data_IF_392535644723
#
_entry.id   IF_392535644723
#
_cell.length_a   1.000
_cell.length_b   1.000
_cell.length_c   1.000
_cell.angle_alpha   90.00
_cell.angle_beta   90.00
_cell.angle_gamma   90.00
#
_symmetry.space_group_name_H-M   'P 1'
#
loop_
_entity.id
_entity.type
_entity.pdbx_description
1 polymer ?
#
# COMPACT_ATOMS: atom_id res chain seq x y z
N UNK A 1 31.73 22.00 6.71
CA UNK A 1 30.14 21.89 6.20
C UNK A 1 29.14 22.51 7.87
N UNK A 2 29.12 23.71 8.38
CA UNK A 2 28.35 23.98 9.48
C UNK A 2 26.78 23.73 9.52
N UNK A 3 25.93 23.40 10.75
CA UNK A 3 25.53 23.01 10.69
C UNK A 3 24.14 24.13 11.88
N UNK A 4 23.54 24.08 11.89
CA UNK A 4 22.45 25.59 12.34
C UNK A 4 21.80 24.47 13.43
N UNK A 5 22.28 24.72 14.42
CA UNK A 5 21.59 23.83 15.25
C UNK A 5 21.80 22.01 15.06
N UNK A 6 21.14 21.17 15.51
CA UNK A 6 21.26 20.27 15.10
C UNK A 6 20.33 19.62 14.35
N UNK A 7 19.68 20.38 13.77
CA UNK A 7 17.98 19.84 13.36
C UNK A 7 18.87 20.20 11.08
N UNK A 8 19.30 21.11 11.15
CA UNK A 8 19.46 21.50 9.38
C UNK A 8 21.17 21.96 9.03
N UNK A 9 21.65 21.61 7.85
CA UNK A 9 22.85 22.30 7.36
C UNK A 9 22.79 23.40 7.18
N UNK A 10 23.90 24.22 7.16
CA UNK A 10 23.48 25.79 6.59
C UNK A 10 23.45 25.57 5.32
N UNK A 11 23.71 24.78 4.26
CA UNK A 11 23.49 24.65 2.94
C UNK A 11 22.02 24.72 2.52
N UNK A 12 21.30 23.93 3.49
CA UNK A 12 20.00 23.64 3.28
C UNK A 12 18.88 24.89 3.68
N UNK A 13 19.85 25.77 4.92
CA UNK A 13 18.92 26.93 4.72
C UNK A 13 19.39 28.03 3.80
N UNK A 14 20.27 28.31 3.27
CA UNK A 14 20.43 29.14 2.06
C UNK A 14 19.82 28.60 1.18
N UNK A 15 19.51 27.60 0.86
CA UNK A 15 18.74 27.12 -0.01
C UNK A 15 17.22 27.64 -0.33
N UNK A 16 16.86 27.68 1.21
CA UNK A 16 15.54 28.24 1.18
C UNK A 16 15.57 29.92 1.33
N UNK A 17 16.74 30.79 1.89
CA UNK A 17 16.95 31.72 1.50
C UNK A 17 17.04 32.53 0.57
N UNK A 18 17.84 31.49 -0.50
CA UNK A 18 17.54 31.73 -1.82
C UNK A 18 16.45 31.69 -2.68
N UNK A 19 15.27 31.44 -1.91
CA UNK A 19 14.04 31.16 -2.63
C UNK A 19 13.59 29.34 -3.06
N UNK A 20 14.40 28.93 -2.77
CA UNK A 20 13.73 27.32 -3.79
C UNK A 20 13.50 26.77 -1.81
N UNK A 21 12.04 25.97 -2.74
CA UNK A 21 11.14 25.19 -1.82
C UNK A 21 10.99 23.71 -1.96
N UNK A 22 10.63 23.42 -0.92
CA UNK A 22 10.32 21.85 -0.49
C UNK A 22 8.64 21.41 -1.24
N UNK A 23 8.92 20.32 -1.62
CA UNK A 23 7.62 19.17 -2.43
C UNK A 23 6.48 19.55 -1.92
N UNK A 24 6.62 19.96 -0.35
CA UNK A 24 5.21 19.96 0.54
C UNK A 24 4.57 21.57 -0.23
N UNK A 25 5.57 22.35 -0.20
CA UNK A 25 5.69 23.55 -0.77
C UNK A 25 4.62 23.96 -2.22
N UNK A 26 5.05 23.17 -3.45
CA UNK A 26 4.38 23.06 -4.42
C UNK A 26 3.01 22.94 -4.77
N UNK A 27 2.67 23.33 -5.24
CA UNK A 27 0.90 23.06 -5.74
C UNK A 27 0.83 21.59 -6.36
N UNK A 28 -0.41 21.11 -6.47
CA UNK A 28 -0.42 19.74 -6.74
C UNK A 28 -0.10 19.23 -8.15
N UNK A 29 -0.04 20.68 -9.38
CA UNK A 29 0.09 19.90 -10.37
C UNK A 29 1.56 20.13 -10.45
N UNK A 30 2.06 21.22 -10.10
CA UNK A 30 3.93 21.10 -10.16
C UNK A 30 4.04 19.79 -8.92
N UNK A 31 3.55 19.02 -7.90
CA UNK A 31 4.05 17.85 -7.87
C UNK A 31 3.94 17.03 -8.73
N UNK A 32 2.90 16.90 -9.59
CA UNK A 32 2.57 15.95 -10.55
C UNK A 32 3.93 16.35 -11.86
N UNK A 33 4.00 17.17 -12.13
CA UNK A 33 5.63 17.55 -12.37
C UNK A 33 6.68 16.96 -12.21
N UNK A 34 6.93 17.07 -11.03
CA UNK A 34 7.67 16.74 -10.36
C UNK A 34 7.63 14.90 -10.37
N UNK A 35 6.59 13.90 -10.13
CA UNK A 35 6.11 12.87 -9.83
C UNK A 35 6.58 11.91 -11.32
N UNK A 36 6.36 12.98 -12.08
CA UNK A 36 6.49 12.71 -13.86
C UNK A 36 8.02 12.72 -14.38
N UNK A 37 8.82 13.49 -13.96
CA UNK A 37 9.84 13.49 -13.98
C UNK A 37 10.07 14.62 -14.95
N UNK A 38 9.28 15.47 -15.07
CA UNK A 38 9.19 17.29 -16.36
C UNK A 38 10.57 17.92 -14.94
N UNK A 39 9.98 18.37 -13.70
CA UNK A 39 10.87 19.00 -13.32
C UNK A 39 11.78 18.28 -11.84
N UNK A 40 13.28 18.63 -12.06
CA UNK A 40 14.34 17.83 -11.35
C UNK A 40 14.55 18.40 -10.19
N UNK A 41 15.05 18.34 -8.88
CA UNK A 41 15.47 19.09 -7.84
C UNK A 41 16.71 19.80 -8.07
N UNK A 42 16.72 21.23 -7.98
CA UNK A 42 18.39 21.91 -8.14
C UNK A 42 18.87 21.43 -7.11
N UNK A 43 18.89 21.38 -5.64
CA UNK A 43 19.67 20.86 -4.55
C UNK A 43 18.84 20.11 -3.73
N UNK A 44 19.65 18.99 -3.02
CA UNK A 44 19.27 18.07 -2.13
C UNK A 44 19.92 17.80 -0.87
N UNK A 45 19.24 17.86 -0.20
CA UNK A 45 20.14 17.72 1.61
C UNK A 45 19.58 16.14 2.35
N UNK A 46 20.43 15.42 2.89
CA UNK A 46 19.88 14.49 3.60
C UNK A 46 19.79 14.89 5.01
N UNK A 47 18.60 14.39 5.01
CA UNK A 47 17.87 14.63 6.54
C UNK A 47 17.36 13.63 7.51
N UNK A 48 18.15 13.53 8.87
CA UNK A 48 17.69 12.60 9.58
C UNK A 48 18.88 11.55 9.34
N UNK A 49 18.08 10.20 9.79
CA UNK A 49 18.57 8.72 9.89
C UNK A 49 18.38 7.92 8.30
N UNK A 50 19.31 7.16 7.82
CA UNK A 50 19.42 6.15 6.96
C UNK A 50 19.57 7.15 5.13
N UNK A 51 18.36 6.76 4.37
CA UNK A 51 18.51 7.54 3.26
C UNK A 51 17.47 8.85 2.92
N UNK A 52 17.24 9.26 4.02
CA UNK A 52 15.69 10.59 3.50
C UNK A 52 16.91 11.36 2.93
N UNK A 53 16.13 11.92 2.47
CA UNK A 53 16.69 13.23 1.53
C UNK A 53 15.25 14.25 1.74
N UNK A 54 15.66 15.47 1.50
CA UNK A 54 14.88 16.29 1.35
C UNK A 54 15.54 17.18 -0.12
N UNK A 55 14.49 17.20 -1.14
CA UNK A 55 14.69 17.74 -2.58
C UNK A 55 13.63 19.37 -2.49
N UNK A 56 14.62 20.44 -3.07
CA UNK A 56 14.71 21.47 -2.85
C UNK A 56 13.77 21.99 -5.11
N UNK A 57 13.12 22.62 -4.73
CA UNK A 57 12.92 22.54 -6.57
C UNK A 57 12.63 24.66 -6.64
N UNK A 58 13.09 25.24 -7.61
CA UNK A 58 13.05 26.82 -7.75
C UNK A 58 12.07 26.21 -8.32
N UNK A 59 11.10 27.75 -8.52
CA UNK A 59 9.55 27.98 -8.82
C UNK A 59 9.50 28.26 -10.37
N UNK A 60 10.56 29.21 -10.96
CA UNK A 60 11.05 29.38 -11.82
C UNK A 60 10.97 28.32 -13.34
N UNK A 61 11.87 26.97 -12.73
CA UNK A 61 11.29 25.74 -13.50
C UNK A 61 10.18 25.35 -13.51
N UNK A 62 9.02 26.20 -13.01
CA UNK A 62 7.56 25.65 -13.44
C UNK A 62 6.54 26.58 -14.14
N UNK A 63 7.59 27.77 -14.28
CA UNK A 63 7.10 28.84 -15.15
C UNK A 63 6.82 28.55 -16.75
N UNK A 64 7.93 27.51 -17.38
CA UNK A 64 7.50 27.40 -18.66
C UNK A 64 6.47 25.59 -19.00
N UNK A 65 6.18 25.45 -17.75
CA UNK A 65 5.62 24.07 -18.18
C UNK A 65 4.04 24.52 -18.07
N UNK A 66 3.30 23.91 -18.27
CA UNK A 66 1.43 24.01 -18.60
C UNK A 66 1.05 23.06 -17.71
N UNK A 67 0.24 23.64 -17.02
CA UNK A 67 -0.73 22.96 -16.13
C UNK A 67 -1.74 22.39 -15.93
N UNK A 68 -2.03 21.78 -17.22
CA UNK A 68 -3.05 21.40 -18.11
C UNK A 68 -1.90 19.36 -18.21
N UNK A 69 -1.02 19.47 -18.52
CA UNK A 69 -0.09 18.55 -19.19
C UNK A 69 0.00 17.20 -18.18
N UNK A 70 0.01 18.29 -16.49
CA UNK A 70 0.15 17.21 -15.50
C UNK A 70 -1.44 17.11 -15.23
N UNK A 71 -2.32 16.40 -15.64
CA UNK A 71 -3.32 16.30 -15.12
C UNK A 71 -3.68 15.30 -13.61
N UNK A 72 -4.87 15.03 -12.73
CA UNK A 72 -4.54 14.23 -11.27
C UNK A 72 -4.80 12.94 -12.08
N UNK A 73 -3.89 11.79 -11.64
CA UNK A 73 -3.95 10.77 -11.35
C UNK A 73 -5.84 10.36 -10.72
N UNK A 74 -6.67 10.88 -11.94
CA UNK A 74 -7.92 10.08 -11.59
C UNK A 74 -7.50 8.42 -11.79
N UNK A 75 -7.95 7.81 -10.78
CA UNK A 75 -7.52 6.19 -10.91
C UNK A 75 -8.32 6.10 -12.54
N UNK A 76 -7.47 5.66 -13.34
CA UNK A 76 -7.58 4.84 -14.53
C UNK A 76 -7.82 3.59 -13.80
N UNK A 77 -8.76 2.84 -13.11
CA UNK A 77 -9.54 1.81 -12.93
C UNK A 77 -8.64 1.36 -14.21
N UNK A 78 -7.78 0.60 -13.93
CA UNK A 78 -7.45 -0.55 -14.86
C UNK A 78 -8.34 -1.34 -15.24
N UNK A 79 -9.23 -1.56 -16.06
CA UNK A 79 -10.41 -3.11 -16.25
C UNK A 79 -9.30 -4.11 -16.71
N UNK A 80 -8.71 -4.17 -15.12
CA UNK A 80 -8.02 -5.60 -14.75
C UNK A 80 -9.85 -6.65 -15.19
N UNK A 81 -9.34 -7.10 -15.73
CA UNK A 81 -10.30 -8.65 -16.31
C UNK A 81 -10.56 -8.83 -14.78
N UNK A 82 -11.39 -8.40 -13.80
CA UNK A 82 -11.38 -9.42 -13.07
C UNK A 82 -12.58 -10.39 -13.13
N UNK A 83 -11.67 -11.72 -13.49
CA UNK A 83 -11.77 -12.78 -13.47
C UNK A 83 -12.42 -13.29 -12.23
N UNK A 84 -13.54 -13.25 -11.81
CA UNK A 84 -14.52 -13.74 -10.48
C UNK A 84 -13.41 -14.77 -10.03
N UNK A 85 -11.86 -14.98 -9.10
CA UNK A 85 -12.09 -15.48 -8.61
C UNK A 85 -12.91 -16.20 -7.02
N UNK A 86 -13.24 -17.34 -7.07
CA UNK A 86 -13.84 -17.57 -5.73
C UNK A 86 -13.02 -18.26 -4.73
N UNK A 87 -13.67 -17.70 -2.98
CA UNK A 87 -12.99 -18.47 -2.36
C UNK A 87 -13.15 -18.95 -1.68
N UNK A 88 -12.67 -20.21 -1.09
CA UNK A 88 -13.36 -21.18 0.08
C UNK A 88 -12.22 -20.67 1.56
N UNK A 89 -13.26 -20.71 2.06
CA UNK A 89 -12.60 -19.99 3.89
C UNK A 89 -12.54 -21.44 4.43
N UNK A 90 -11.63 -21.93 4.84
CA UNK A 90 -11.71 -22.85 6.14
C UNK A 90 -11.19 -22.32 7.41
N UNK A 91 -11.66 -22.35 8.76
CA UNK A 91 -11.43 -22.14 9.83
C UNK A 91 -11.62 -23.18 11.17
N UNK A 92 -10.73 -23.68 11.46
CA UNK A 92 -10.67 -24.92 12.65
C UNK A 92 -12.14 -23.87 13.29
N UNK A 93 -13.05 -24.63 14.17
CA UNK A 93 -13.66 -24.52 15.06
C UNK A 93 -13.16 -25.55 16.34
N UNK A 94 -12.96 -23.94 17.36
CA UNK A 94 -12.43 -24.48 18.56
C UNK A 94 -13.25 -24.40 19.58
N UNK A 95 -13.20 -25.65 20.65
CA UNK A 95 -14.01 -25.97 21.78
C UNK A 95 -12.86 -26.37 22.86
N UNK A 96 -12.75 -27.10 23.79
CA UNK A 96 -12.54 -27.99 24.98
C UNK A 96 -12.53 -26.65 25.99
N UNK A 97 -11.52 -26.56 26.86
CA UNK A 97 -11.23 -25.73 28.07
C UNK A 97 -9.90 -24.51 27.28
N UNK A 98 -9.98 -23.13 27.95
CA UNK A 98 -9.33 -22.42 27.74
C UNK A 98 -7.16 -23.25 28.10
N UNK A 99 -7.65 -23.49 28.93
CA UNK A 99 -6.13 -24.61 29.30
C UNK A 99 -5.99 -25.71 28.16
N UNK A 100 -6.55 -26.21 27.60
CA UNK A 100 -6.47 -27.44 26.59
C UNK A 100 -7.37 -27.17 25.49
N UNK A 101 -7.10 -26.49 24.67
CA UNK A 101 -7.90 -25.74 23.65
C UNK A 101 -7.96 -27.48 22.43
N UNK A 102 -9.40 -27.49 21.77
CA UNK A 102 -9.16 -28.65 21.05
C UNK A 102 -9.72 -28.64 19.32
N UNK A 103 -9.59 -28.86 18.60
CA UNK A 103 -10.57 -28.95 17.38
C UNK A 103 -11.41 -29.74 17.42
N UNK A 104 -12.57 -28.68 17.20
CA UNK A 104 -13.88 -30.18 17.63
C UNK A 104 -14.25 -30.25 15.90
N UNK A 105 -14.25 -28.99 14.77
CA UNK A 105 -14.85 -29.41 13.54
C UNK A 105 -14.22 -28.25 12.75
N UNK A 106 -14.87 -27.64 11.88
CA UNK A 106 -14.48 -26.96 10.66
C UNK A 106 -15.73 -26.42 10.43
N UNK A 107 -15.58 -25.06 9.97
CA UNK A 107 -16.44 -23.91 9.70
C UNK A 107 -15.71 -23.68 7.87
N UNK A 108 -16.59 -23.70 7.46
CA UNK A 108 -16.38 -23.23 5.84
C UNK A 108 -17.38 -22.67 5.47
N UNK A 109 -16.26 -21.69 4.84
CA UNK A 109 -17.27 -20.21 3.83
C UNK A 109 -16.58 -20.37 2.78
N UNK A 110 -17.74 -19.84 1.53
CA UNK A 110 -17.13 -19.76 0.36
C UNK A 110 -17.82 -18.72 0.14
N UNK A 111 -16.98 -17.51 -0.57
CA UNK A 111 -17.22 -15.80 -1.24
C UNK A 111 -16.08 -15.63 -2.56
N UNK A 112 -16.62 -14.44 -3.51
CA UNK A 112 -15.93 -13.80 -4.26
C UNK A 112 -15.22 -13.13 -3.71
N UNK A 113 -15.41 -12.62 -2.90
CA UNK A 113 -14.74 -10.93 -2.50
C UNK A 113 -14.08 -11.51 -0.68
N UNK A 114 -12.55 -11.00 -0.61
CA UNK A 114 -11.86 -10.92 0.64
C UNK A 114 -11.11 -9.87 0.08
N UNK A 115 -10.69 -9.21 2.14
CA UNK A 115 -10.22 -8.04 2.08
C UNK A 115 -8.72 -8.77 2.12
N UNK A 116 -7.79 -7.82 1.88
CA UNK A 116 -6.27 -8.37 2.62
C UNK A 116 -6.33 -8.79 4.10
N UNK A 117 -6.77 -8.22 5.32
CA UNK A 117 -6.89 -8.22 6.29
C UNK A 117 -7.54 -9.49 6.56
N UNK A 118 -8.23 -10.51 5.65
CA UNK A 118 -8.86 -11.55 6.03
C UNK A 118 -8.15 -12.28 5.51
N UNK A 119 -7.14 -12.24 4.43
CA UNK A 119 -6.14 -13.01 3.99
C UNK A 119 -5.16 -13.29 5.13
N UNK A 120 -4.94 -12.29 5.79
CA UNK A 120 -3.71 -12.06 6.50
C UNK A 120 -4.03 -12.60 8.39
N UNK A 121 -5.56 -12.92 8.09
CA UNK A 121 -6.00 -12.88 9.61
C UNK A 121 -5.48 -14.72 10.27
N UNK A 122 -5.03 -14.23 11.67
CA UNK A 122 -4.40 -15.19 12.43
C UNK A 122 -5.50 -16.97 12.51
N UNK A 123 -6.55 -16.35 12.10
CA UNK A 123 -7.44 -18.42 12.07
C UNK A 123 -7.02 -18.74 10.98
N UNK A 124 -6.77 -18.20 9.99
CA UNK A 124 -5.95 -18.99 8.69
C UNK A 124 -4.73 -19.19 8.14
N UNK A 125 -3.83 -18.12 9.10
CA UNK A 125 -2.63 -18.11 9.04
C UNK A 125 -1.79 -18.92 10.19
N UNK A 126 -2.37 -18.93 11.28
CA UNK A 126 -2.07 -19.37 12.82
C UNK A 126 -2.85 -20.67 13.51
N UNK A 127 -4.16 -20.69 12.95
CA UNK A 127 -4.87 -21.24 14.30
C UNK A 127 -5.33 -22.47 13.82
N UNK A 128 -5.10 -22.76 12.33
CA UNK A 128 -5.72 -24.37 11.87
C UNK A 128 -6.94 -24.01 10.89
N UNK A 129 -6.90 -23.01 10.60
CA UNK A 129 -7.56 -22.32 8.93
C UNK A 129 -6.78 -22.69 8.19
N UNK A 130 -7.12 -22.53 6.83
CA UNK A 130 -6.78 -21.90 5.35
C UNK A 130 -7.34 -21.41 4.34
N UNK A 131 -7.05 -20.51 3.43
CA UNK A 131 -7.85 -20.05 2.43
C UNK A 131 -7.39 -21.04 1.41
N UNK A 132 -8.60 -21.34 0.06
CA UNK A 132 -7.95 -21.49 -1.57
C UNK A 132 -9.06 -21.02 -2.35
N UNK A 133 -8.10 -20.81 -3.32
CA UNK A 133 -8.86 -20.08 -4.76
C UNK A 133 -8.99 -20.73 -5.20
N UNK A 134 -10.04 -20.14 -6.38
CA UNK A 134 -10.84 -21.10 -7.63
C UNK A 134 -11.56 -20.51 -8.70
N UNK A 135 -11.39 -21.01 -9.79
CA UNK A 135 -11.76 -19.65 -10.52
C UNK A 135 -13.23 -20.09 -11.00
N UNK A 136 -14.12 -21.19 -10.52
CA UNK A 136 -15.12 -21.02 -10.46
C UNK A 136 -16.38 -21.46 -9.71
N UNK A 137 -17.24 -20.83 -9.07
CA UNK A 137 -17.89 -21.22 -7.95
C UNK A 137 -18.04 -22.34 -8.13
N UNK A 138 -18.70 -23.48 -8.88
CA UNK A 138 -19.27 -24.95 -8.76
C UNK A 138 -17.94 -25.41 -7.99
N UNK A 139 -16.25 -25.17 -8.47
CA UNK A 139 -15.32 -26.02 -7.98
C UNK A 139 -14.82 -25.77 -6.50
N UNK A 140 -15.61 -24.49 -6.05
CA UNK A 140 -15.17 -23.76 -5.04
C UNK A 140 -16.18 -24.21 -3.70
N UNK A 141 -17.51 -24.56 -3.93
CA UNK A 141 -18.41 -25.37 -3.62
C UNK A 141 -18.48 -26.62 -3.02
N UNK A 142 -17.27 -27.46 -4.62
CA UNK A 142 -17.76 -28.99 -4.44
C UNK A 142 -16.46 -29.40 -3.53
N UNK A 143 -15.35 -28.14 -3.61
CA UNK A 143 -14.55 -28.48 -2.15
C UNK A 143 -15.09 -28.42 -1.10
N UNK A 144 -15.71 -26.65 -0.80
CA UNK A 144 -16.27 -26.51 0.43
C UNK A 144 -17.35 -27.54 0.83
N UNK A 145 -17.91 -28.81 0.11
CA UNK A 145 -18.40 -30.15 0.64
C UNK A 145 -17.36 -30.97 1.14
N UNK A 146 -16.46 -31.39 0.33
CA UNK A 146 -15.19 -32.30 0.99
C UNK A 146 -14.34 -31.86 2.38
N UNK A 147 -14.48 -30.60 2.53
CA UNK A 147 -13.99 -29.86 3.44
C UNK A 147 -14.76 -30.10 4.55
N UNK A 148 -16.23 -29.84 4.47
CA UNK A 148 -17.23 -30.17 5.47
C UNK A 148 -17.37 -31.79 5.56
N UNK A 149 -16.54 -32.57 4.80
CA UNK A 149 -17.01 -33.81 5.11
C UNK A 149 -15.74 -34.80 5.88
N UNK A 150 -14.67 -34.14 6.02
CA UNK A 150 -13.22 -34.77 6.20
C UNK A 150 -13.44 -34.12 7.84
N UNK A 151 -14.28 -34.00 8.45
CA UNK A 151 -14.28 -33.94 9.87
C UNK A 151 -14.87 -35.11 10.24
#
# INVERSE_FOLDING_TARGET
>A
MGYIGNKRSERSQYAIESGLVTKSQLKAWQKRAVESGAVRPCEWHHTGKYFNKTNYFDLTDFEELNPKDFPPNSKKKEEKEEKEIWYVLVSADWGGTKKYPKIIGSVVKVTNKITDRQKTANKYCLYGGYIKEFDTEAEARQFAKIAELED
#
